data_IF_549514664441
#
_entry.id   IF_549514664441
#
_cell.length_a   1.000
_cell.length_b   1.000
_cell.length_c   1.000
_cell.angle_alpha   90.00
_cell.angle_beta   90.00
_cell.angle_gamma   90.00
#
_symmetry.space_group_name_H-M   'P 1'
#
loop_
_entity.id
_entity.type
_entity.pdbx_description
1 polymer ?
#
# COMPACT_ATOMS: atom_id res chain seq x y z
N UNK A 1 -50.71 39.16 -5.12
CA UNK A 1 -49.77 38.34 -3.89
C UNK A 1 -49.83 36.79 -5.01
N UNK A 2 -48.02 37.11 -4.95
CA UNK A 2 -48.07 35.40 -6.22
C UNK A 2 -47.51 34.26 -4.71
N UNK A 3 -48.52 33.52 -4.59
CA UNK A 3 -47.64 32.21 -3.26
C UNK A 3 -47.20 31.04 -4.45
N UNK A 4 -45.57 31.34 -4.00
CA UNK A 4 -44.72 29.66 -4.61
C UNK A 4 -44.40 29.22 -3.54
N UNK A 5 -44.94 28.15 -3.58
CA UNK A 5 -44.94 26.78 -3.37
C UNK A 5 -43.80 25.83 -3.59
N UNK A 6 -42.88 26.13 -3.07
CA UNK A 6 -41.73 25.39 -3.04
C UNK A 6 -42.02 24.00 -2.91
N UNK A 7 -42.10 22.89 -3.72
CA UNK A 7 -42.05 21.49 -3.34
C UNK A 7 -41.03 21.03 -3.09
N UNK A 8 -40.26 20.71 -2.01
CA UNK A 8 -39.38 19.45 -1.46
C UNK A 8 -39.80 18.61 -1.72
N UNK A 9 -38.45 17.56 -3.14
CA UNK A 9 -38.56 16.64 -3.35
C UNK A 9 -37.78 15.88 -2.14
N UNK A 10 -38.05 14.56 -1.75
CA UNK A 10 -37.42 14.29 -0.34
C UNK A 10 -36.41 13.45 -1.36
N UNK A 11 -35.34 13.66 -0.89
CA UNK A 11 -33.61 12.94 -1.32
C UNK A 11 -34.12 11.86 -0.01
N UNK A 12 -34.52 10.22 -1.57
CA UNK A 12 -34.16 9.30 -1.10
C UNK A 12 -32.71 8.30 -1.03
N UNK A 13 -32.00 9.36 -0.09
CA UNK A 13 -30.94 8.39 0.21
C UNK A 13 -31.00 6.93 -0.08
N UNK A 14 -30.47 6.47 -1.03
CA UNK A 14 -30.17 4.98 -1.65
C UNK A 14 -29.13 4.56 -0.48
N UNK A 15 -29.65 3.98 0.83
CA UNK A 15 -28.21 3.36 1.04
C UNK A 15 -27.96 1.69 0.26
N UNK A 16 -26.93 1.93 -0.31
CA UNK A 16 -26.24 1.15 -0.67
C UNK A 16 -26.38 -0.15 0.31
N UNK A 17 -27.22 -1.42 0.01
CA UNK A 17 -27.45 -2.67 0.74
C UNK A 17 -25.71 -2.93 1.10
N UNK A 18 -25.10 -3.04 1.95
CA UNK A 18 -23.74 -3.35 2.45
C UNK A 18 -23.85 -4.50 1.93
N UNK A 19 -22.78 -5.36 1.47
CA UNK A 19 -22.43 -6.56 1.65
C UNK A 19 -22.36 -7.31 3.16
N UNK A 20 -23.13 -8.38 3.60
CA UNK A 20 -23.31 -9.24 4.79
C UNK A 20 -21.39 -8.91 5.20
N UNK A 21 -21.05 -8.80 6.36
CA UNK A 21 -19.95 -9.18 6.80
C UNK A 21 -19.92 -10.43 7.28
N UNK A 22 -18.45 -11.21 7.13
CA UNK A 22 -18.17 -12.66 7.59
C UNK A 22 -18.85 -13.05 8.74
N UNK A 23 -19.14 -13.74 9.16
CA UNK A 23 -19.52 -14.39 10.57
C UNK A 23 -18.59 -15.72 10.86
N UNK A 24 -18.03 -16.03 10.63
CA UNK A 24 -16.36 -16.88 10.55
C UNK A 24 -15.41 -16.20 10.31
N UNK A 25 -14.18 -16.01 11.30
CA UNK A 25 -13.16 -15.69 11.21
C UNK A 25 -12.02 -16.39 9.81
N UNK A 26 -11.09 -15.75 9.60
CA UNK A 26 -10.19 -16.35 8.47
C UNK A 26 -8.73 -16.17 9.26
N UNK A 27 -8.02 -17.18 8.89
CA UNK A 27 -6.94 -18.00 9.08
C UNK A 27 -5.69 -17.33 8.23
N UNK A 28 -4.83 -16.87 8.35
CA UNK A 28 -3.45 -17.21 7.13
C UNK A 28 -2.51 -17.33 8.51
N UNK A 29 -2.05 -18.75 8.29
CA UNK A 29 -1.22 -19.75 9.01
C UNK A 29 0.46 -19.30 8.66
N UNK A 30 0.74 -19.89 9.96
CA UNK A 30 2.25 -19.60 9.40
C UNK A 30 2.91 -20.12 8.43
N UNK A 31 2.49 -21.14 8.41
CA UNK A 31 3.07 -22.14 6.83
C UNK A 31 2.59 -21.80 5.51
N UNK A 32 1.37 -20.56 5.22
CA UNK A 32 1.22 -19.99 4.39
C UNK A 32 1.61 -18.29 4.29
N UNK A 33 2.04 -18.12 4.82
CA UNK A 33 3.32 -16.75 5.38
C UNK A 33 4.71 -17.50 5.02
N UNK A 34 4.98 -18.74 4.90
CA UNK A 34 5.86 -19.11 5.13
C UNK A 34 6.16 -19.13 3.28
N UNK A 35 5.09 -19.99 2.96
CA UNK A 35 5.12 -20.61 1.61
C UNK A 35 5.18 -19.40 0.44
N UNK A 36 4.92 -17.92 1.24
CA UNK A 36 4.64 -17.07 0.38
C UNK A 36 6.16 -16.00 0.23
N UNK A 37 6.67 -16.14 1.57
CA UNK A 37 8.22 -15.87 1.63
C UNK A 37 9.19 -16.12 0.94
N UNK A 38 8.96 -17.36 0.91
CA UNK A 38 9.78 -18.44 0.24
C UNK A 38 9.83 -17.90 -1.64
N UNK A 39 8.24 -17.82 -2.10
CA UNK A 39 8.81 -17.48 -3.45
C UNK A 39 9.25 -15.89 -3.69
N UNK A 40 8.55 -15.19 -2.32
CA UNK A 40 9.51 -13.65 -2.93
C UNK A 40 10.77 -13.81 -2.42
N UNK A 41 11.45 -14.82 -1.73
CA UNK A 41 12.79 -14.39 -1.47
C UNK A 41 13.62 -14.54 -2.73
N UNK A 42 12.92 -15.18 -3.76
CA UNK A 42 13.41 -15.71 -5.21
C UNK A 42 14.00 -14.09 -6.05
N UNK A 43 13.00 -12.89 -5.59
CA UNK A 43 13.07 -11.40 -5.79
C UNK A 43 13.93 -10.47 -4.74
N UNK A 44 14.36 -9.92 -5.29
CA UNK A 44 15.15 -8.97 -4.56
C UNK A 44 13.85 -7.75 -3.67
N UNK A 45 12.63 -7.28 -4.88
CA UNK A 45 11.53 -6.85 -4.15
C UNK A 45 10.31 -7.60 -4.62
N UNK A 46 9.44 -7.79 -3.55
CA UNK A 46 8.22 -7.90 -3.80
C UNK A 46 7.10 -7.56 -2.73
N UNK A 47 5.65 -7.34 -3.37
CA UNK A 47 4.87 -7.02 -2.33
C UNK A 47 3.68 -7.94 -2.44
N UNK A 48 2.82 -8.66 -1.82
CA UNK A 48 2.06 -9.86 -2.42
C UNK A 48 1.01 -9.52 -1.08
N UNK A 49 -0.72 -9.78 -1.38
CA UNK A 49 -1.11 -10.33 -0.53
C UNK A 49 -1.19 -11.50 0.06
N UNK A 50 -1.50 -11.89 1.30
CA UNK A 50 -1.95 -13.33 1.51
C UNK A 50 -3.37 -13.93 0.95
N UNK A 51 -4.41 -12.70 1.44
CA UNK A 51 -6.15 -12.65 1.93
C UNK A 51 -6.13 -11.41 1.58
N UNK A 52 -7.38 -11.13 1.36
CA UNK A 52 -8.12 -9.57 0.93
C UNK A 52 -9.43 -10.28 1.39
N UNK A 53 -9.80 -9.93 2.88
CA UNK A 53 -11.21 -9.93 3.71
C UNK A 53 -11.99 -8.85 3.37
N UNK A 54 -13.03 -9.74 2.64
CA UNK A 54 -14.21 -8.23 2.35
C UNK A 54 -15.57 -8.95 4.24
N UNK A 55 -14.55 -7.25 4.52
CA UNK A 55 -15.66 -7.23 5.76
C UNK A 55 -17.03 -6.55 5.63
N UNK A 56 -18.07 -6.41 4.39
CA UNK A 56 -18.78 -5.81 4.46
C UNK A 56 -18.77 -4.13 4.23
N UNK A 57 -18.26 -4.18 4.98
CA UNK A 57 -18.19 -2.26 5.00
C UNK A 57 -16.55 -1.61 4.96
N UNK A 58 -15.98 -2.63 5.15
CA UNK A 58 -14.52 -2.37 4.18
C UNK A 58 -13.67 -3.26 3.99
N UNK A 59 -12.88 -3.57 3.01
CA UNK A 59 -11.74 -4.41 3.03
C UNK A 59 -10.42 -4.43 4.03
N UNK A 60 -9.95 -5.92 4.10
CA UNK A 60 -8.68 -6.39 4.94
C UNK A 60 -8.01 -6.72 4.57
N UNK A 61 -6.57 -6.41 3.77
CA UNK A 61 -5.64 -6.84 3.29
C UNK A 61 -4.63 -7.43 3.90
N UNK A 62 -4.25 -8.35 4.30
CA UNK A 62 -2.92 -9.12 4.77
C UNK A 62 -1.79 -8.96 3.70
N UNK A 63 -0.95 -8.26 3.30
CA UNK A 63 0.36 -8.14 2.41
C UNK A 63 1.56 -9.24 3.40
N UNK A 64 2.17 -9.88 2.89
CA UNK A 64 2.75 -10.57 3.10
C UNK A 64 4.49 -9.55 1.67
N UNK A 65 5.55 -8.90 2.84
CA UNK A 65 6.62 -8.32 2.22
C UNK A 65 7.73 -8.70 2.34
N UNK A 66 8.58 -8.88 1.25
CA UNK A 66 10.21 -9.24 1.39
C UNK A 66 10.94 -7.86 0.62
N UNK A 67 11.78 -7.26 1.20
CA UNK A 67 12.71 -6.12 0.63
C UNK A 67 14.43 -6.65 0.94
N UNK A 68 14.89 -7.23 -0.51
CA UNK A 68 16.44 -7.33 -0.12
C UNK A 68 17.08 -6.42 -0.07
N UNK A 69 18.38 -6.05 0.38
CA UNK A 69 19.68 -4.93 0.11
C UNK A 69 19.22 -3.56 -0.32
N UNK A 70 19.04 -2.93 -0.40
CA UNK A 70 19.45 -1.35 -1.07
C UNK A 70 20.36 -1.22 -1.33
N UNK A 71 21.71 -1.91 -0.68
CA UNK A 71 23.09 -1.87 -1.43
C UNK A 71 23.29 -2.66 -2.83
N UNK A 72 22.31 -3.60 -2.75
CA UNK A 72 22.77 -4.16 -3.76
C UNK A 72 22.08 -3.35 -5.48
N UNK A 73 22.89 -3.13 -5.92
CA UNK A 73 22.07 -2.09 -7.13
C UNK A 73 20.70 -3.21 -7.68
N UNK A 74 19.69 -1.77 -7.98
CA UNK A 74 18.09 -3.17 -8.84
C UNK A 74 19.17 -3.21 -9.92
N UNK A 75 18.07 -4.67 -10.44
CA UNK A 75 18.55 -4.89 -11.81
C UNK A 75 18.12 -3.75 -13.10
N UNK A 76 18.41 -3.56 -13.87
CA UNK A 76 17.78 -2.30 -14.55
C UNK A 76 16.80 -2.53 -15.40
N UNK A 77 16.02 -1.41 -14.45
CA UNK A 77 14.29 -1.92 -15.35
C UNK A 77 13.93 -2.06 -16.74
N UNK A 78 13.09 -2.80 -16.73
CA UNK A 78 12.49 -3.45 -18.08
C UNK A 78 12.37 -2.12 -18.49
N UNK A 79 12.42 -1.94 -19.84
CA UNK A 79 12.17 -0.96 -21.43
C UNK A 79 10.31 -1.33 -21.28
N UNK A 80 9.60 -1.02 -20.13
CA UNK A 80 8.11 -1.00 -20.08
C UNK A 80 7.52 0.01 -20.62
N UNK A 81 7.28 0.68 -21.63
CA UNK A 81 6.59 2.21 -21.66
C UNK A 81 5.61 2.31 -20.82
N UNK A 82 6.11 3.16 -20.00
CA UNK A 82 5.17 3.74 -18.73
C UNK A 82 3.83 4.34 -19.39
N UNK A 83 2.63 3.81 -19.67
CA UNK A 83 1.47 4.78 -19.90
C UNK A 83 1.62 6.26 -18.97
N UNK A 84 1.02 7.29 -19.63
CA UNK A 84 1.22 8.58 -19.13
C UNK A 84 0.92 8.42 -17.84
N UNK A 85 1.49 8.36 -16.90
CA UNK A 85 0.92 8.70 -15.32
C UNK A 85 0.88 9.81 -14.75
N UNK A 86 -0.39 9.75 -14.55
CA UNK A 86 -0.77 11.42 -13.90
C UNK A 86 0.62 12.22 -12.85
N UNK A 87 0.58 13.14 -12.69
CA UNK A 87 1.74 14.01 -11.92
C UNK A 87 1.07 13.57 -10.54
N UNK A 88 1.88 13.76 -9.49
CA UNK A 88 1.27 14.00 -8.30
C UNK A 88 2.48 14.35 -7.39
N UNK A 89 2.07 14.66 -6.19
CA UNK A 89 2.80 15.54 -5.46
C UNK A 89 3.30 16.67 -5.12
N UNK A 90 4.24 17.35 -4.78
CA UNK A 90 4.45 18.82 -5.11
C UNK A 90 5.17 18.73 -6.96
N UNK A 91 4.80 20.01 -7.74
CA UNK A 91 5.24 19.85 -9.16
C UNK A 91 6.35 21.17 -8.40
N UNK A 92 8.01 20.91 -8.79
CA UNK A 92 8.90 21.75 -8.94
C UNK A 92 9.89 21.72 -9.74
N UNK A 93 10.20 23.09 -10.46
CA UNK A 93 11.35 23.19 -11.74
C UNK A 93 12.41 22.66 -11.68
N UNK A 94 12.99 22.40 -10.03
CA UNK A 94 14.42 22.29 -10.20
C UNK A 94 14.02 21.25 -8.73
N UNK A 95 14.82 20.43 -8.50
CA UNK A 95 14.76 19.32 -7.52
C UNK A 95 15.23 20.52 -6.06
N UNK A 96 14.67 20.05 -5.07
CA UNK A 96 15.81 20.40 -3.86
C UNK A 96 16.63 19.16 -3.33
N UNK A 97 18.40 20.01 -3.03
CA UNK A 97 18.97 19.06 -2.31
C UNK A 97 18.53 17.59 -1.49
N UNK A 98 19.25 16.37 -1.39
CA UNK A 98 19.12 15.32 -0.22
C UNK A 98 17.23 14.75 -0.06
N UNK A 99 17.11 15.05 -1.40
CA UNK A 99 15.67 14.06 -1.53
C UNK A 99 16.32 12.46 -1.40
N UNK A 100 15.20 11.73 -0.91
CA UNK A 100 15.20 9.86 -1.04
C UNK A 100 14.47 9.71 -1.82
N UNK A 101 14.91 8.53 -2.74
CA UNK A 101 14.23 8.17 -3.72
C UNK A 101 13.34 6.98 -3.20
N UNK A 102 12.73 7.08 -3.75
CA UNK A 102 11.01 5.05 -3.54
C UNK A 102 10.43 5.75 -2.61
N UNK A 103 10.01 6.88 -2.42
CA UNK A 103 9.03 7.35 -1.72
C UNK A 103 7.97 6.87 -1.98
N UNK A 104 6.50 6.74 -1.60
CA UNK A 104 5.25 6.48 -2.39
C UNK A 104 4.68 6.57 -0.95
N UNK A 105 3.11 6.98 -1.42
CA UNK A 105 1.54 7.28 -0.66
C UNK A 105 0.74 6.15 -1.06
N UNK A 106 -0.44 6.08 -0.37
CA UNK A 106 -1.52 5.48 -0.83
C UNK A 106 -2.65 6.02 -0.57
N UNK A 107 -3.39 6.41 -1.57
CA UNK A 107 -4.36 7.64 -1.63
C UNK A 107 -5.83 7.26 -0.47
N UNK A 108 -6.32 5.75 -0.44
CA UNK A 108 -7.39 5.33 0.50
C UNK A 108 -7.05 4.11 1.19
N UNK A 109 -5.27 3.87 1.76
CA UNK A 109 -5.20 2.82 2.32
C UNK A 109 -4.19 3.31 3.21
N UNK A 110 -4.44 2.54 4.46
CA UNK A 110 -3.83 2.35 6.22
C UNK A 110 -2.85 1.50 5.42
N UNK A 111 -1.62 1.66 6.05
CA UNK A 111 -0.57 0.14 6.71
C UNK A 111 -0.35 0.12 7.82
N UNK A 112 -0.35 -1.09 8.48
CA UNK A 112 0.47 -1.69 9.52
C UNK A 112 1.56 -2.55 9.56
N UNK A 113 2.33 -2.00 9.79
CA UNK A 113 3.59 -3.16 9.39
C UNK A 113 3.81 -3.57 10.66
N UNK A 114 4.53 -5.15 10.80
CA UNK A 114 4.76 -5.83 11.80
C UNK A 114 6.01 -6.80 11.38
N UNK A 115 7.35 -5.86 11.51
CA UNK A 115 8.58 -6.51 11.02
C UNK A 115 8.69 -7.73 12.12
N UNK A 116 9.09 -8.96 10.83
CA UNK A 116 9.30 -10.62 11.06
C UNK A 116 10.36 -11.11 11.04
N UNK A 117 11.04 -10.04 9.80
CA UNK A 117 12.56 -10.80 10.07
C UNK A 117 13.46 -9.27 9.35
N UNK A 118 14.42 -9.10 9.48
CA UNK A 118 15.67 -8.50 9.23
C UNK A 118 15.26 -7.17 9.74
N UNK A 119 15.38 -5.95 8.85
CA UNK A 119 15.04 -4.43 9.10
C UNK A 119 16.37 -3.41 8.73
N UNK A 120 15.94 -2.22 8.81
CA UNK A 120 16.60 -1.13 8.28
C UNK A 120 15.65 0.36 8.64
N UNK A 121 16.53 0.98 7.21
CA UNK A 121 15.96 2.60 8.02
C UNK A 121 15.00 2.59 7.20
N UNK A 122 14.00 2.61 7.52
CA UNK A 122 12.42 3.55 6.89
C UNK A 122 12.78 5.11 7.16
N UNK A 123 12.04 5.76 6.07
CA UNK A 123 11.56 6.92 5.93
C UNK A 123 10.22 7.20 6.07
N UNK A 124 9.43 7.77 6.46
CA UNK A 124 7.75 8.35 7.26
C UNK A 124 7.70 9.87 6.74
N UNK A 125 6.67 10.50 6.67
CA UNK A 125 6.32 11.76 6.50
C UNK A 125 6.78 12.99 5.10
N UNK A 126 6.90 14.53 5.48
CA UNK A 126 7.37 14.83 3.91
C UNK A 126 6.80 15.05 2.95
N UNK A 127 7.21 15.02 1.66
CA UNK A 127 6.54 15.63 0.84
C UNK A 127 7.04 14.66 -0.32
N UNK A 128 6.27 14.29 -1.48
CA UNK A 128 6.54 13.61 -2.65
C UNK A 128 6.84 14.81 -4.24
N UNK A 129 8.06 15.06 -4.46
CA UNK A 129 8.43 16.23 -5.34
C UNK A 129 7.93 14.98 -6.64
N UNK A 130 7.87 16.19 -7.66
CA UNK A 130 7.43 15.32 -9.42
C UNK A 130 7.29 14.10 -9.53
N UNK A 131 6.30 13.30 -8.41
CA UNK A 131 5.69 12.26 -8.37
C UNK A 131 4.67 11.56 -9.78
N UNK A 132 5.21 10.40 -9.64
CA UNK A 132 4.02 9.75 -10.60
C UNK A 132 2.86 8.88 -9.86
N UNK A 133 1.81 9.06 -10.55
CA UNK A 133 0.50 8.47 -9.91
C UNK A 133 0.23 7.14 -10.24
N UNK A 134 -0.08 6.15 -9.77
CA UNK A 134 -0.64 5.02 -10.16
C UNK A 134 -2.07 4.67 -9.59
N UNK A 135 -2.63 4.60 -10.68
CA UNK A 135 -3.95 4.41 -10.45
C UNK A 135 -4.72 2.73 -11.23
N UNK A 136 -3.24 1.89 -11.38
CA UNK A 136 -3.91 0.89 -11.46
C UNK A 136 -4.14 -0.04 -9.91
N UNK A 137 -4.96 -0.84 -9.55
CA UNK A 137 -5.59 -1.70 -8.93
C UNK A 137 -5.75 -2.82 -9.83
N UNK A 138 -4.72 -3.61 -9.59
CA UNK A 138 -4.64 -4.95 -10.33
C UNK A 138 -5.57 -5.90 -9.09
N UNK A 139 -6.38 -7.02 -9.72
CA UNK A 139 -6.70 -7.75 -8.79
C UNK A 139 -5.79 -8.57 -7.91
N UNK A 140 -5.91 -8.26 -6.78
CA UNK A 140 -4.86 -8.94 -6.13
C UNK A 140 -3.43 -8.61 -5.61
N UNK A 141 -3.49 -7.53 -6.44
CA UNK A 141 -1.95 -6.42 -5.87
C UNK A 141 -2.34 -6.16 -5.05
N UNK A 142 -0.91 -5.76 -4.34
CA UNK A 142 -1.13 -5.32 -2.77
C UNK A 142 -1.58 -3.93 -2.55
N UNK A 143 -1.50 -2.84 -3.15
CA UNK A 143 -1.72 -1.77 -3.39
C UNK A 143 -2.88 -0.87 -3.99
N UNK A 144 -3.83 -0.43 -3.77
CA UNK A 144 -4.69 0.93 -5.06
C UNK A 144 -3.75 1.78 -4.96
N UNK A 145 -4.33 2.70 -5.55
CA UNK A 145 -3.74 3.61 -6.16
C UNK A 145 -2.66 4.59 -5.08
N UNK A 146 -1.86 4.96 -5.90
CA UNK A 146 -0.76 5.21 -4.83
C UNK A 146 0.09 6.95 -5.81
N UNK A 147 0.89 7.24 -5.36
CA UNK A 147 1.66 8.05 -5.89
C UNK A 147 2.94 7.91 -5.21
N UNK A 148 3.82 7.88 -6.29
CA UNK A 148 5.33 7.32 -6.15
C UNK A 148 6.65 8.40 -6.50
N UNK A 149 7.42 8.72 -6.24
CA UNK A 149 8.62 9.75 -6.27
C UNK A 149 9.75 10.12 -5.23
N UNK A 150 10.38 11.26 -5.51
CA UNK A 150 11.48 11.49 -4.28
C UNK A 150 10.71 12.18 -3.67
N UNK A 151 10.87 11.51 -2.12
CA UNK A 151 10.93 11.98 -1.02
C UNK A 151 11.54 12.67 -0.85
N UNK A 152 11.24 14.44 0.38
CA UNK A 152 11.92 15.27 1.10
C UNK A 152 11.10 16.11 2.23
N UNK A 153 12.15 16.38 3.32
CA UNK A 153 11.57 16.49 4.93
C UNK A 153 11.32 14.88 5.27
N UNK A 154 11.08 13.90 4.80
CA UNK A 154 11.09 12.74 5.99
C UNK A 154 12.22 12.43 6.82
N UNK A 155 11.75 11.89 8.12
CA UNK A 155 12.22 11.22 8.73
C UNK A 155 12.38 9.90 8.45
N UNK A 156 13.53 9.61 9.27
CA UNK A 156 14.30 8.28 9.49
C UNK A 156 14.36 7.64 10.60
N UNK A 157 13.78 6.36 10.75
CA UNK A 157 13.76 5.95 11.84
C UNK A 157 14.01 4.34 11.36
N UNK A 158 14.88 3.61 12.41
CA UNK A 158 15.87 2.05 12.23
C UNK A 158 14.79 0.93 13.04
N UNK A 159 14.44 0.53 12.10
CA UNK A 159 13.09 -0.45 12.71
C UNK A 159 13.72 -1.83 12.36
N UNK A 160 13.38 -2.98 13.61
CA UNK A 160 13.32 -3.93 13.35
C UNK A 160 13.05 -5.16 14.19
N UNK A 161 13.48 -6.48 13.80
CA UNK A 161 11.89 -7.24 14.33
C UNK A 161 11.04 -7.02 15.83
N UNK A 162 9.77 -7.30 15.82
CA UNK A 162 8.85 -6.91 16.83
C UNK A 162 8.25 -5.33 16.57
N UNK A 163 8.84 -4.58 15.66
CA UNK A 163 8.46 -3.61 15.57
C UNK A 163 7.25 -2.94 14.74
N UNK A 164 6.54 -2.23 15.21
CA UNK A 164 4.54 -1.83 14.62
C UNK A 164 5.46 -0.31 14.40
N UNK A 165 4.80 -0.07 12.73
CA UNK A 165 4.62 0.91 12.01
C UNK A 165 3.11 1.11 11.40
N UNK A 166 2.66 2.18 11.47
CA UNK A 166 1.11 2.48 11.51
C UNK A 166 0.54 3.77 10.43
N UNK A 167 0.85 3.88 9.50
CA UNK A 167 0.84 4.77 8.18
C UNK A 167 -0.33 5.16 7.47
N UNK A 168 -0.72 6.28 8.07
CA UNK A 168 -2.10 6.78 7.51
C UNK A 168 -2.33 7.04 5.81
N UNK A 169 -3.43 6.81 5.09
CA UNK A 169 -3.15 7.25 4.03
C UNK A 169 -2.90 9.16 3.79
N UNK A 170 -2.52 8.74 2.62
CA UNK A 170 -1.72 9.96 1.82
C UNK A 170 -0.25 10.24 2.55
N UNK A 171 0.26 9.50 4.21
CA UNK A 171 1.87 9.71 4.44
C UNK A 171 2.59 9.09 3.32
N UNK A 172 3.91 9.78 2.95
CA UNK A 172 5.30 9.48 2.27
C UNK A 172 5.58 8.48 3.19
N UNK A 173 5.98 7.60 2.64
CA UNK A 173 7.11 6.27 3.39
C UNK A 173 8.06 5.30 2.02
N UNK A 174 8.47 5.23 2.68
CA UNK A 174 9.67 3.76 1.95
C UNK A 174 10.56 3.74 2.82
N UNK A 175 12.29 3.26 2.50
CA UNK A 175 13.41 2.35 2.86
C UNK A 175 13.96 3.22 1.99
N UNK A 176 15.23 3.70 3.63
CA UNK A 176 16.29 4.89 3.25
C UNK A 176 17.51 3.73 2.95
N UNK A 177 17.30 2.87 3.71
CA UNK A 177 18.65 1.88 3.88
C UNK A 177 18.30 0.31 4.19
N UNK A 178 18.14 -0.54 4.01
CA UNK A 178 18.05 -2.23 4.25
C UNK A 178 19.39 -3.06 4.06
N UNK A 179 20.34 -2.57 5.28
CA UNK A 179 21.66 -3.57 5.19
C UNK A 179 21.53 -5.14 4.42
N UNK A 180 21.07 -5.71 4.85
CA UNK A 180 20.42 -7.38 4.38
C UNK A 180 19.54 -7.42 3.70
N UNK A 181 18.02 -7.56 4.37
CA UNK A 181 16.58 -7.62 3.79
C UNK A 181 16.03 -7.13 5.03
N UNK A 182 14.66 -6.96 4.83
CA UNK A 182 13.27 -7.01 5.51
C UNK A 182 12.58 -7.39 5.47
N UNK A 183 11.62 -8.67 6.08
CA UNK A 183 10.19 -8.66 5.65
C UNK A 183 9.51 -8.83 7.07
N UNK A 184 8.56 -8.46 6.15
CA UNK A 184 7.04 -7.62 7.21
C UNK A 184 5.68 -8.13 7.10
N UNK A 185 5.06 -8.59 7.71
CA UNK A 185 3.13 -8.10 7.38
C UNK A 185 2.63 -6.53 7.43
N UNK A 186 1.89 -6.77 6.01
CA UNK A 186 1.44 -5.23 5.92
C UNK A 186 -0.07 -6.01 6.54
N UNK A 187 -0.97 -5.23 6.84
CA UNK A 187 -2.68 -5.10 7.11
C UNK A 187 -3.21 -3.59 6.68
N UNK A 188 -3.71 -3.79 5.61
CA UNK A 188 -4.49 -2.88 5.12
C UNK A 188 -5.92 -2.81 4.64
N UNK A 189 -6.60 -2.14 5.85
CA UNK A 189 -7.61 -1.98 5.83
C UNK A 189 -7.85 -0.77 4.96
N UNK A 190 -8.94 -0.67 4.14
CA UNK A 190 -9.43 0.10 2.95
C UNK A 190 -10.85 -0.05 2.64
N UNK A 191 -11.52 0.72 2.26
CA UNK A 191 -13.26 1.16 1.48
C UNK A 191 -12.91 0.74 0.57
N UNK A 192 -13.34 -0.58 -0.19
CA UNK A 192 -13.50 -1.11 -1.48
C UNK A 192 -12.18 -0.79 -2.55
N UNK A 193 -11.00 -0.71 -2.08
CA UNK A 193 -9.64 -0.45 -2.76
C UNK A 193 -8.95 -1.59 -3.51
N UNK A 194 -9.24 -2.72 -2.59
CA UNK A 194 -8.87 -4.11 -3.15
C UNK A 194 -9.84 -5.21 -3.49
N UNK A 195 -9.91 -5.91 -4.19
CA UNK A 195 -10.70 -6.95 -4.02
C UNK A 195 -11.04 -7.86 -3.09
N UNK A 196 -12.34 -7.45 -2.33
CA UNK A 196 -12.85 -8.74 -1.32
C UNK A 196 -12.78 -9.77 -1.70
N UNK A 197 -12.35 -10.91 -1.24
CA UNK A 197 -12.19 -12.41 -1.52
C UNK A 197 -11.20 -12.90 -2.21
N UNK A 198 -10.42 -12.42 -2.32
CA UNK A 198 -9.02 -12.71 -3.13
C UNK A 198 -8.03 -13.14 -2.23
N UNK A 199 -7.68 -14.63 -2.67
CA UNK A 199 -6.73 -15.47 -1.78
C UNK A 199 -5.48 -15.31 -2.99
N UNK A 200 -4.16 -15.11 -2.42
CA UNK A 200 -2.70 -15.39 -3.29
C UNK A 200 -3.00 -16.77 -3.70
N UNK A 201 -2.74 -16.81 -5.38
CA UNK A 201 -2.72 -18.46 -5.63
C UNK A 201 -1.54 -19.11 -5.01
N UNK A 202 -0.33 -18.99 -4.36
CA UNK A 202 0.51 -19.70 -3.91
C UNK A 202 -0.13 -20.50 -2.84
N UNK A 203 -1.14 -20.08 -1.67
CA UNK A 203 -1.78 -20.65 -0.81
C UNK A 203 -2.98 -21.11 -1.24
N UNK A 204 -3.66 -20.14 -2.27
CA UNK A 204 -4.69 -21.12 -2.70
C UNK A 204 -5.28 -22.98 -2.57
N UNK A 205 -6.31 -23.38 -2.22
CA UNK A 205 -6.24 -24.64 -2.02
C UNK A 205 -7.26 -25.05 -3.89
#
# INVERSE_FOLDING_TARGET
>A
MLVIALALSPLTAFAQAGKAAPTTATYIMKEEIDKILATEQSQRTRDENAKVIDLGYENFAVGIIHRGSTRTPPPPAAAGGAAQAQPCGRAMATLPPGGTPGGITHDFQTEGYLIISGGGTMFTDGYIVNGRHNDQNPQGGPNGPTCGGMAYDAKNVDVKVGDVVIIPPNVVHGWADIPDHVDYLSFRPSHNVLQGGWVNPTIAK
#
